data_IF_266559975638
#
_entry.id   IF_266559975638
#
_cell.length_a   1.000
_cell.length_b   1.000
_cell.length_c   1.000
_cell.angle_alpha   90.00
_cell.angle_beta   90.00
_cell.angle_gamma   90.00
#
_symmetry.space_group_name_H-M   'P 1'
#
loop_
_entity.id
_entity.type
_entity.pdbx_description
1 polymer ?
#
# COMPACT_ATOMS: atom_id res chain seq x y z
N UNK A 1 5.14 4.03 18.11
CA UNK A 1 4.07 3.75 16.84
C UNK A 1 4.71 2.52 16.78
N UNK A 2 3.89 1.36 16.15
CA UNK A 2 3.78 0.10 15.59
C UNK A 2 5.00 0.72 14.11
N UNK A 3 5.89 -0.10 13.86
CA UNK A 3 6.55 -0.31 12.29
C UNK A 3 6.45 -1.51 11.84
N UNK A 4 5.74 -1.70 10.37
CA UNK A 4 5.48 -2.29 10.04
C UNK A 4 6.73 -2.99 9.56
N UNK A 5 6.91 -4.07 9.78
CA UNK A 5 8.21 -4.87 8.66
C UNK A 5 7.73 -5.94 7.84
N UNK A 6 8.35 -5.94 6.68
CA UNK A 6 8.19 -6.81 5.31
C UNK A 6 8.78 -8.16 5.06
N UNK A 7 7.91 -9.23 5.17
CA UNK A 7 9.00 -10.58 5.33
C UNK A 7 8.31 -11.00 3.49
N UNK A 8 9.56 -11.00 2.53
CA UNK A 8 9.06 -11.26 1.20
C UNK A 8 7.91 -12.41 1.08
N UNK A 9 8.04 -13.33 1.63
CA UNK A 9 8.29 -14.76 1.61
C UNK A 9 6.64 -14.77 1.98
N UNK A 10 6.61 -14.52 3.01
CA UNK A 10 4.94 -14.18 3.84
C UNK A 10 3.90 -13.47 3.13
N UNK A 11 5.18 -11.94 2.35
CA UNK A 11 3.60 -10.67 1.03
C UNK A 11 3.42 -12.05 0.21
N UNK A 12 4.33 -12.87 -0.31
CA UNK A 12 4.45 -13.30 -1.91
C UNK A 12 3.17 -14.53 -1.50
N UNK A 13 3.26 -15.05 -0.29
CA UNK A 13 1.74 -16.03 -0.11
C UNK A 13 0.60 -15.16 0.29
N UNK A 14 0.47 -14.18 1.37
CA UNK A 14 -0.86 -13.62 1.48
C UNK A 14 -1.25 -12.29 0.94
N UNK A 15 0.00 -11.63 0.00
CA UNK A 15 -0.24 -10.31 -0.65
C UNK A 15 0.05 -10.18 -2.14
N UNK A 16 -0.16 -11.54 -2.76
CA UNK A 16 -0.08 -11.93 -4.29
C UNK A 16 -1.41 -11.57 -4.93
N UNK A 17 -2.70 -11.46 -4.26
CA UNK A 17 -3.63 -10.75 -4.58
C UNK A 17 -3.20 -9.06 -4.73
N UNK A 18 -2.51 -8.64 -4.54
CA UNK A 18 -2.27 -7.10 -5.10
C UNK A 18 -1.72 -6.71 -6.41
N UNK A 19 -0.85 -7.86 -6.77
CA UNK A 19 -0.52 -7.60 -8.26
C UNK A 19 -1.53 -8.47 -9.31
N UNK A 20 -2.55 -9.45 -8.82
CA UNK A 20 -3.72 -9.61 -9.70
C UNK A 20 -4.46 -8.46 -9.82
N UNK A 21 -4.87 -7.60 -8.79
CA UNK A 21 -6.28 -6.76 -8.50
C UNK A 21 -5.05 -4.88 -9.34
N UNK A 22 -4.19 -5.22 -9.73
CA UNK A 22 -3.40 -3.96 -9.95
C UNK A 22 -4.05 -3.54 -11.31
N UNK A 23 -4.29 -4.58 -12.09
CA UNK A 23 -5.02 -3.90 -13.80
C UNK A 23 -5.22 -2.63 -13.88
N UNK A 24 -5.99 -2.32 -12.93
CA UNK A 24 -6.99 -0.83 -13.49
C UNK A 24 -5.89 0.05 -13.15
N UNK A 25 -4.79 -0.10 -11.93
CA UNK A 25 -4.31 1.22 -11.54
C UNK A 25 -2.99 1.10 -12.87
N UNK A 26 -2.20 0.41 -13.56
CA UNK A 26 -2.03 0.09 -14.56
C UNK A 26 -2.49 0.82 -16.05
N UNK A 27 -3.83 0.29 -16.25
CA UNK A 27 -4.95 0.97 -17.06
C UNK A 27 -4.11 2.52 -16.72
N UNK A 28 -4.64 3.12 -15.87
CA UNK A 28 -4.68 4.55 -15.40
C UNK A 28 -3.58 5.11 -15.84
N UNK A 29 -1.90 4.16 -15.48
CA UNK A 29 -0.66 4.70 -15.83
C UNK A 29 -0.24 4.81 -17.42
N UNK A 30 -1.07 4.01 -17.65
CA UNK A 30 -1.06 3.83 -19.31
C UNK A 30 0.56 4.28 -19.68
N UNK A 31 1.98 3.18 -19.48
CA UNK A 31 2.45 3.42 -19.51
C UNK A 31 3.24 2.99 -21.07
N UNK A 32 4.43 4.12 -21.74
CA UNK A 32 4.49 4.00 -22.71
C UNK A 32 6.01 3.51 -23.10
N UNK A 33 6.44 3.11 -24.25
CA UNK A 33 7.64 2.62 -24.65
C UNK A 33 8.55 3.73 -24.49
N UNK A 34 9.54 3.90 -23.69
CA UNK A 34 11.04 5.01 -23.86
C UNK A 34 10.52 5.54 -22.72
N UNK A 35 9.43 6.11 -21.89
CA UNK A 35 9.11 6.61 -20.48
C UNK A 35 9.91 6.21 -19.30
N UNK A 36 10.36 7.46 -18.83
CA UNK A 36 11.13 7.34 -17.43
C UNK A 36 10.21 7.01 -16.23
N UNK A 37 9.82 5.93 -15.65
CA UNK A 37 9.27 5.67 -14.52
C UNK A 37 9.47 5.27 -13.23
N UNK A 38 9.08 6.21 -12.19
CA UNK A 38 9.44 5.61 -10.53
C UNK A 38 8.54 5.33 -10.34
N UNK A 39 8.42 3.69 -9.64
CA UNK A 39 7.74 2.97 -8.64
C UNK A 39 8.15 3.12 -7.33
N UNK A 40 7.25 3.82 -6.74
CA UNK A 40 7.36 4.22 -5.33
C UNK A 40 6.82 3.20 -4.14
N UNK A 41 7.35 2.83 -3.85
CA UNK A 41 6.78 1.30 -2.68
C UNK A 41 6.99 0.18 -3.78
N UNK A 42 8.23 -0.59 -4.20
CA UNK A 42 8.07 -1.21 -5.66
C UNK A 42 7.81 -2.53 -4.77
N UNK A 43 8.19 -2.61 -3.56
CA UNK A 43 7.89 -4.32 -2.88
C UNK A 43 8.71 -5.29 -3.57
N UNK A 44 8.69 -6.50 -3.95
CA UNK A 44 9.37 -7.70 -4.55
C UNK A 44 9.59 -6.92 -6.01
N UNK A 45 9.05 -6.08 -6.83
CA UNK A 45 9.27 -5.87 -8.13
C UNK A 45 8.18 -6.18 -9.27
N UNK A 46 7.32 -7.22 -8.62
CA UNK A 46 6.60 -7.90 -9.76
C UNK A 46 5.81 -6.66 -10.43
N UNK A 47 5.12 -5.45 -9.90
CA UNK A 47 4.40 -4.78 -10.64
C UNK A 47 5.24 -3.90 -11.78
N UNK A 48 6.59 -3.44 -10.93
CA UNK A 48 7.60 -2.69 -11.70
C UNK A 48 7.96 -3.39 -12.93
N UNK A 49 7.92 -5.27 -12.92
CA UNK A 49 8.41 -5.68 -13.86
C UNK A 49 7.42 -5.73 -15.00
N UNK A 50 5.97 -5.77 -14.66
CA UNK A 50 5.27 -5.48 -15.74
C UNK A 50 5.16 -4.21 -16.55
N UNK A 51 5.37 -3.17 -15.60
CA UNK A 51 5.54 -1.78 -16.36
C UNK A 51 6.74 -1.57 -17.35
N UNK A 52 7.77 -2.54 -16.91
CA UNK A 52 9.26 -2.30 -17.55
C UNK A 52 8.88 -3.20 -18.73
N UNK A 53 8.18 -3.88 -18.90
CA UNK A 53 7.60 -5.50 -20.45
C UNK A 53 7.19 -4.26 -21.11
N UNK A 54 6.50 -3.19 -20.65
CA UNK A 54 5.62 -1.76 -21.73
C UNK A 54 6.87 -1.38 -22.66
N UNK A 55 7.97 -1.99 -22.39
CA UNK A 55 9.40 -0.79 -22.82
C UNK A 55 9.51 0.38 -22.15
N UNK A 56 8.75 0.96 -21.28
CA UNK A 56 9.07 1.99 -20.14
C UNK A 56 10.76 1.45 -19.34
N UNK A 57 11.53 2.38 -18.99
CA UNK A 57 12.68 2.49 -18.68
C UNK A 57 12.04 2.65 -16.65
N UNK A 58 12.07 1.89 -15.83
CA UNK A 58 11.56 1.58 -14.65
C UNK A 58 12.75 1.62 -13.50
N UNK A 59 12.49 2.27 -12.76
CA UNK A 59 13.48 2.58 -11.34
C UNK A 59 12.30 2.36 -10.29
N UNK A 60 12.29 1.36 -9.26
CA UNK A 60 11.98 0.82 -8.01
C UNK A 60 12.36 1.33 -7.12
N UNK A 61 11.58 2.40 -5.89
CA UNK A 61 12.19 2.45 -4.62
C UNK A 61 11.22 2.06 -3.68
N UNK A 62 11.62 1.04 -2.54
CA UNK A 62 10.92 0.73 -1.44
C UNK A 62 12.00 0.95 0.04
N UNK A 63 11.54 1.36 0.95
CA UNK A 63 12.26 1.35 2.43
C UNK A 63 12.79 -0.01 3.02
N UNK A 64 12.23 -1.03 2.61
CA UNK A 64 12.41 -2.54 2.75
C UNK A 64 13.90 -3.15 2.25
N UNK A 65 14.95 -3.06 2.76
CA UNK A 65 16.43 -3.95 2.07
C UNK A 65 15.90 -5.01 1.20
N UNK A 66 15.28 -6.11 2.23
CA UNK A 66 14.44 -7.27 1.62
C UNK A 66 13.86 -7.37 0.76
N UNK A 67 12.75 -6.17 0.17
CA UNK A 67 12.23 -6.00 -0.61
C UNK A 67 12.61 -6.06 -2.07
N UNK A 68 13.45 -4.46 -1.66
CA UNK A 68 14.56 -4.28 -2.70
C UNK A 68 15.57 -5.22 -3.13
N UNK A 69 15.75 -6.48 -2.64
CA UNK A 69 17.00 -7.17 -2.67
C UNK A 69 16.10 -8.53 -3.23
N UNK A 70 14.75 -8.63 -3.43
CA UNK A 70 13.73 -9.28 -3.98
C UNK A 70 13.36 -8.71 -5.39
N UNK A 71 13.51 -7.74 -5.51
CA UNK A 71 12.89 -7.01 -6.94
C UNK A 71 14.28 -7.07 -7.45
N UNK A 72 15.18 -6.67 -7.31
CA UNK A 72 16.97 -7.16 -7.81
C UNK A 72 17.14 -8.72 -8.49
N UNK A 73 16.45 -9.48 -7.49
CA UNK A 73 16.91 -10.81 -7.69
C UNK A 73 15.73 -11.30 -8.91
N UNK A 74 14.35 -10.52 -9.29
CA UNK A 74 13.66 -10.50 -10.54
C UNK A 74 14.23 -9.32 -11.64
N UNK A 75 15.37 -9.08 -11.66
CA UNK A 75 16.06 -8.25 -12.58
C UNK A 75 15.59 -6.81 -12.86
N UNK A 76 14.76 -6.51 -12.07
CA UNK A 76 14.34 -5.39 -12.16
C UNK A 76 15.39 -4.02 -11.08
N UNK A 77 15.59 -2.94 -11.93
CA UNK A 77 16.09 -1.71 -10.84
C UNK A 77 15.32 -1.42 -9.77
N UNK A 78 16.20 -1.57 -8.74
CA UNK A 78 15.76 -0.67 -7.25
C UNK A 78 16.50 -0.19 -6.43
N UNK A 79 16.51 0.53 -5.60
CA UNK A 79 16.62 1.26 -4.60
C UNK A 79 16.15 0.94 -3.10
N UNK A 80 16.79 1.35 -2.11
CA UNK A 80 16.41 1.40 -1.12
C UNK A 80 16.56 2.77 -0.89
N UNK A 81 14.90 3.02 -0.63
CA UNK A 81 15.04 4.99 -0.46
C UNK A 81 13.76 5.36 0.31
N UNK A 82 13.45 6.26 1.10
CA UNK A 82 12.31 6.38 1.62
C UNK A 82 11.17 7.40 0.33
N UNK A 83 10.28 7.71 0.34
CA UNK A 83 9.46 8.35 -0.29
C UNK A 83 9.22 9.80 -0.37
N UNK A 84 9.26 10.20 1.19
CA UNK A 84 9.76 11.32 1.93
C UNK A 84 11.13 11.83 1.64
N UNK A 85 12.00 11.57 1.02
CA UNK A 85 13.37 11.50 0.29
C UNK A 85 13.70 10.86 -0.29
N UNK A 86 13.92 11.23 -1.66
CA UNK A 86 14.14 10.55 -3.36
C UNK A 86 15.91 10.91 -3.84
N UNK A 87 16.48 9.97 -4.00
CA UNK A 87 17.95 10.02 -4.08
C UNK A 87 17.86 10.20 -5.64
N UNK A 88 17.07 11.28 -6.37
CA UNK A 88 16.49 11.08 -7.68
C UNK A 88 16.70 12.87 -7.85
N UNK A 89 17.44 13.37 -8.95
CA UNK A 89 17.84 14.81 -9.27
C UNK A 89 16.25 15.01 -9.71
N UNK A 90 15.87 16.56 -10.13
CA UNK A 90 14.97 16.96 -10.18
C UNK A 90 14.47 16.66 -11.30
N UNK A 91 13.25 16.71 -12.00
CA UNK A 91 12.99 16.25 -13.18
C UNK A 91 12.84 15.22 -13.84
N UNK A 92 13.21 14.03 -13.17
CA UNK A 92 13.71 12.70 -13.60
C UNK A 92 12.98 12.28 -14.57
N UNK A 93 11.74 12.01 -14.04
CA UNK A 93 10.45 10.89 -14.48
C UNK A 93 9.52 11.54 -15.38
N UNK A 94 8.80 10.94 -16.07
CA UNK A 94 7.60 11.41 -16.83
C UNK A 94 7.04 10.71 -16.01
N UNK A 95 6.86 9.44 -15.21
CA UNK A 95 5.58 9.28 -14.44
C UNK A 95 5.93 8.96 -13.00
N UNK A 96 5.40 9.20 -12.30
CA UNK A 96 5.59 8.41 -10.50
C UNK A 96 3.93 7.20 -10.67
N UNK A 97 4.68 6.20 -10.52
CA UNK A 97 3.66 5.06 -9.97
C UNK A 97 3.76 4.77 -8.59
N UNK A 98 2.88 4.60 -7.88
CA UNK A 98 2.49 3.39 -6.60
C UNK A 98 1.44 2.98 -6.30
N UNK A 99 1.49 1.48 -6.19
CA UNK A 99 0.23 0.83 -5.71
C UNK A 99 0.66 0.23 -4.47
N UNK A 100 -0.53 0.50 -3.44
CA UNK A 100 -0.74 -0.03 -2.08
C UNK A 100 0.53 -0.19 -1.15
N UNK A 101 1.03 1.21 -1.57
CA UNK A 101 2.36 1.32 -0.53
C UNK A 101 2.17 3.13 0.21
N UNK A 102 1.48 4.03 -0.69
CA UNK A 102 1.17 5.44 0.23
C UNK A 102 0.56 5.51 1.34
N UNK A 103 -0.07 4.74 2.00
CA UNK A 103 -0.63 4.86 3.14
C UNK A 103 -0.18 4.29 4.12
N UNK A 104 1.25 3.59 3.93
CA UNK A 104 1.80 3.53 4.92
C UNK A 104 3.14 4.63 5.10
N UNK A 105 3.05 5.45 4.00
CA UNK A 105 4.26 6.69 4.78
C UNK A 105 3.62 7.86 5.26
N UNK A 106 4.31 8.25 6.43
CA UNK A 106 3.79 9.00 7.46
C UNK A 106 3.69 10.34 7.54
N UNK A 107 5.13 11.16 6.57
CA UNK A 107 4.84 12.54 6.18
C UNK A 107 4.28 12.52 4.13
N UNK A 108 2.71 12.66 3.81
CA UNK A 108 2.32 12.58 3.19
C UNK A 108 2.80 14.16 2.51
N UNK A 109 2.80 15.13 3.45
CA UNK A 109 3.34 16.19 2.29
C UNK A 109 4.64 16.30 2.31
N UNK A 110 5.85 15.58 2.64
CA UNK A 110 7.13 15.43 2.30
C UNK A 110 7.08 14.21 1.00
N UNK A 111 6.38 13.54 1.11
CA UNK A 111 6.36 12.72 -0.28
C UNK A 111 6.04 13.34 -1.01
N UNK A 112 4.91 14.22 -1.33
CA UNK A 112 4.05 14.87 -1.98
C UNK A 112 5.07 15.83 -2.46
N UNK A 113 5.67 16.68 -2.06
CA UNK A 113 7.04 17.53 -2.69
C UNK A 113 8.14 16.63 -3.32
N UNK A 114 8.70 15.56 -2.83
CA UNK A 114 9.33 14.99 -3.30
C UNK A 114 8.87 14.30 -4.76
N UNK A 115 7.74 13.59 -4.60
CA UNK A 115 7.02 13.15 -6.19
C UNK A 115 6.96 14.55 -7.12
N UNK A 116 6.78 15.53 -7.09
CA UNK A 116 6.25 16.89 -7.54
C UNK A 116 7.89 17.16 -8.27
N UNK A 117 8.59 17.57 -7.07
CA UNK A 117 10.16 17.56 -7.40
C UNK A 117 10.78 16.71 -8.72
N UNK A 118 10.48 15.33 -8.36
CA UNK A 118 11.44 14.75 -8.97
C UNK A 118 10.66 13.96 -11.04
N UNK A 119 9.18 14.92 -10.56
CA UNK A 119 8.53 14.88 -11.91
C UNK A 119 8.70 15.92 -12.80
N UNK A 120 8.54 15.54 -14.39
CA UNK A 120 9.05 16.66 -15.31
C UNK A 120 7.75 17.56 -15.53
N UNK A 121 7.52 19.08 -16.07
CA UNK A 121 6.75 19.16 -16.06
C UNK A 121 5.66 18.91 -16.65
N UNK A 122 4.76 18.80 -16.30
CA UNK A 122 3.03 17.78 -17.06
C UNK A 122 3.19 15.91 -17.04
N UNK A 123 4.57 15.44 -16.02
CA UNK A 123 5.13 14.29 -15.63
C UNK A 123 3.38 13.89 -15.15
N UNK A 124 3.10 12.69 -14.74
CA UNK A 124 1.73 12.22 -14.13
C UNK A 124 2.37 11.57 -12.44
N UNK A 125 1.19 11.46 -12.15
CA UNK A 125 1.78 10.48 -10.44
C UNK A 125 0.16 10.10 -10.72
N UNK A 126 0.46 8.68 -10.91
CA UNK A 126 -0.88 7.89 -10.77
C UNK A 126 -0.42 6.34 -9.82
N UNK A 127 -1.47 6.87 -8.71
CA UNK A 127 -1.30 5.65 -7.70
C UNK A 127 -2.21 5.00 -6.92
N UNK A 128 -2.61 3.97 -6.51
CA UNK A 128 -3.78 3.29 -5.82
C UNK A 128 -2.95 2.66 -4.19
N UNK A 129 -3.94 3.19 -3.78
CA UNK A 129 -3.82 3.23 -1.98
C UNK A 129 -4.90 3.25 -1.28
N UNK A 130 -5.29 2.33 0.03
CA UNK A 130 -6.12 2.23 0.93
C UNK A 130 -6.80 3.62 0.94
N UNK A 131 -7.89 3.42 0.80
CA UNK A 131 -9.03 5.04 0.80
C UNK A 131 -9.79 5.13 2.24
N UNK A 132 -10.64 5.82 2.71
CA UNK A 132 -11.54 6.02 3.64
C UNK A 132 -12.29 5.21 3.62
N UNK A 133 -12.19 4.28 5.00
CA UNK A 133 -13.06 2.80 5.08
C UNK A 133 -12.21 1.65 4.51
N UNK A 134 -11.13 1.88 3.73
CA UNK A 134 -10.32 0.83 3.58
C UNK A 134 -10.27 -0.17 5.66
N UNK A 135 -10.58 -1.82 4.83
CA UNK A 135 -10.44 -2.56 6.08
C UNK A 135 -11.06 -2.20 7.30
N UNK A 136 -12.37 -1.55 7.38
CA UNK A 136 -12.80 -0.68 8.25
C UNK A 136 -13.27 -1.59 9.24
N UNK A 137 -14.04 -2.81 9.20
CA UNK A 137 -14.33 -3.66 9.76
C UNK A 137 -12.98 -4.32 10.91
N UNK A 138 -12.14 -4.81 9.75
CA UNK A 138 -11.11 -5.61 10.72
C UNK A 138 -10.08 -4.50 11.65
N UNK A 139 -10.28 -3.40 11.36
CA UNK A 139 -9.63 -2.21 12.52
C UNK A 139 -10.68 -1.98 13.06
N UNK A 140 -11.86 -1.76 13.04
CA UNK A 140 -12.53 -1.50 14.44
C UNK A 140 -12.73 -3.05 15.25
N UNK A 141 -12.28 -4.07 14.79
CA UNK A 141 -12.67 -5.23 15.68
C UNK A 141 -11.10 -5.39 16.54
N UNK A 142 -9.83 -5.02 15.49
CA UNK A 142 -8.92 -5.24 16.26
C UNK A 142 -9.13 -4.27 17.35
N UNK A 143 -8.93 -2.89 16.94
CA UNK A 143 -8.83 -1.88 17.90
C UNK A 143 -9.61 -2.16 19.19
N UNK A 144 -11.28 -2.83 19.13
CA UNK A 144 -11.73 -3.39 20.15
C UNK A 144 -11.17 -4.29 21.12
N UNK A 145 -10.73 -5.05 20.28
CA UNK A 145 -9.88 -6.39 20.77
C UNK A 145 -8.74 -5.91 22.02
N UNK A 146 -7.81 -4.67 21.11
CA UNK A 146 -6.55 -4.14 21.95
C UNK A 146 -6.94 -3.21 23.22
N UNK A 147 -8.37 -2.99 22.58
CA UNK A 147 -8.48 -2.05 24.10
C UNK A 147 -9.40 -3.07 25.49
N UNK A 148 -9.84 -3.90 24.61
CA UNK A 148 -10.06 -4.85 26.11
C UNK A 148 -8.80 -5.66 27.11
N UNK A 149 -8.20 -5.65 26.07
CA UNK A 149 -6.62 -6.30 26.65
C UNK A 149 -5.69 -4.82 27.04
N UNK A 150 -6.06 -3.77 27.19
CA UNK A 150 -5.28 -2.44 27.52
C UNK A 150 -4.47 -1.66 26.82
N UNK A 151 -4.59 -2.09 25.42
CA UNK A 151 -3.79 -1.31 24.40
C UNK A 151 -4.56 -0.40 23.58
N UNK A 152 -5.56 0.31 23.71
CA UNK A 152 -6.26 1.14 23.10
C UNK A 152 -5.76 1.67 21.94
N UNK A 153 -4.62 2.28 22.18
CA UNK A 153 -4.04 3.77 21.13
C UNK A 153 -2.98 2.87 20.26
N UNK A 154 -2.95 1.41 19.96
CA UNK A 154 -1.62 1.09 19.32
C UNK A 154 -1.57 1.32 17.96
N UNK A 155 -3.18 0.80 17.45
CA UNK A 155 -3.74 1.10 16.01
C UNK A 155 -3.84 2.68 15.82
N UNK A 156 -3.63 3.46 16.31
CA UNK A 156 -4.16 4.87 15.80
C UNK A 156 -2.44 4.84 15.36
N UNK A 157 -2.59 6.00 13.92
CA UNK A 157 -2.08 6.16 13.11
C UNK A 157 -1.33 5.37 12.43
N UNK A 158 -1.27 4.24 12.48
CA UNK A 158 -0.34 3.13 11.67
C UNK A 158 -1.12 3.50 10.01
N UNK A 159 -2.01 3.32 9.74
CA UNK A 159 -1.92 3.87 8.41
C UNK A 159 -3.12 5.21 8.02
N UNK A 160 -3.00 5.94 6.84
CA UNK A 160 -3.73 6.87 6.30
C UNK A 160 -4.73 6.65 5.19
N UNK A 161 -5.84 6.56 5.62
CA UNK A 161 -7.06 6.58 4.83
C UNK A 161 -7.51 7.47 4.39
N UNK A 162 -7.58 8.36 3.59
CA UNK A 162 -8.06 9.66 3.04
C UNK A 162 -9.61 9.47 2.40
N UNK A 163 -10.25 10.43 2.05
CA UNK A 163 -11.61 10.45 1.21
C UNK A 163 -10.98 10.69 0.01
N UNK A 164 -11.64 11.26 -1.28
CA UNK A 164 -11.05 11.39 -2.58
C UNK A 164 -10.96 13.32 -1.97
N UNK A 165 -11.70 13.82 -1.54
CA UNK A 165 -11.99 14.96 -1.14
C UNK A 165 -10.36 15.16 -0.55
N UNK A 166 -9.88 14.90 0.58
CA UNK A 166 -9.43 15.25 1.77
C UNK A 166 -7.69 15.31 0.61
N UNK A 167 -8.02 13.81 -0.30
CA UNK A 167 -6.71 13.78 -1.10
C UNK A 167 -6.00 14.44 -1.84
N UNK A 168 -7.33 15.30 -2.56
CA UNK A 168 -7.94 15.93 -3.78
C UNK A 168 -7.20 17.38 -3.46
N UNK A 169 -7.47 17.69 -1.88
CA UNK A 169 -6.98 19.12 -1.48
C UNK A 169 -5.60 19.09 -1.36
N UNK A 170 -5.05 17.62 -1.07
CA UNK A 170 -3.74 18.11 -0.56
C UNK A 170 -2.79 17.52 -2.00
N UNK A 171 -3.32 16.92 -2.77
CA UNK A 171 -2.63 17.33 -4.07
C UNK A 171 -2.51 18.52 -4.42
N UNK A 172 -3.55 19.15 -4.78
CA UNK A 172 -3.46 20.35 -5.27
C UNK A 172 -2.67 21.40 -4.34
N UNK A 173 -2.80 21.34 -3.22
CA UNK A 173 -1.64 22.72 -2.40
C UNK A 173 -0.12 21.98 -2.73
N UNK A 174 0.22 20.89 -3.04
CA UNK A 174 1.33 20.53 -3.67
C UNK A 174 1.82 20.71 -5.40
N UNK A 175 0.94 21.37 -5.75
CA UNK A 175 0.93 22.21 -6.92
C UNK A 175 0.75 20.62 -8.19
N UNK A 176 -0.34 19.73 -7.72
CA UNK A 176 -0.48 19.02 -8.77
C UNK A 176 -2.44 19.41 -8.73
N UNK A 177 -2.08 19.02 -10.55
CA UNK A 177 -3.48 18.80 -10.78
C UNK A 177 -4.49 17.76 -11.53
N UNK A 178 -5.40 17.17 -10.31
CA UNK A 178 -5.99 15.95 -10.49
C UNK A 178 -6.80 15.98 -11.61
N UNK A 179 -6.78 14.65 -12.15
CA UNK A 179 -7.65 13.99 -13.02
C UNK A 179 -8.56 13.55 -13.45
N UNK A 180 -8.08 12.43 -12.37
CA UNK A 180 -9.19 11.61 -11.84
C UNK A 180 -8.33 11.16 -10.46
N UNK A 181 -9.73 10.88 -9.56
CA UNK A 181 -9.84 10.22 -8.57
C UNK A 181 -11.12 9.49 -8.49
N UNK A 182 -10.67 8.10 -7.75
CA UNK A 182 -12.21 7.14 -7.36
C UNK A 182 -12.24 6.69 -5.94
N UNK A 183 -13.14 6.23 -5.13
CA UNK A 183 -12.68 5.65 -4.34
C UNK A 183 -13.92 4.08 -4.66
N UNK A 184 -13.24 2.84 -4.17
CA UNK A 184 -13.57 2.09 -5.16
C UNK A 184 -13.06 0.71 -4.17
N UNK A 185 -14.37 0.19 -3.91
CA UNK A 185 -14.79 -0.95 -2.86
C UNK A 185 -13.92 -1.98 -3.86
N UNK A 186 -13.26 -2.91 -3.25
CA UNK A 186 -13.16 -3.76 -3.28
C UNK A 186 -12.44 -5.73 -2.78
N UNK A 187 -14.05 -5.81 -2.00
CA UNK A 187 -13.70 -6.92 -1.40
C UNK A 187 -12.97 -7.80 -1.82
N UNK A 188 -12.30 -8.68 -1.19
CA UNK A 188 -11.23 -9.26 -1.71
C UNK A 188 -11.22 -10.60 -1.23
N UNK A 189 -10.97 -11.89 -1.51
CA UNK A 189 -11.40 -13.03 -0.58
C UNK A 189 -9.61 -13.21 -0.33
N UNK A 190 -9.66 -14.03 0.38
CA UNK A 190 -8.44 -14.17 1.32
C UNK A 190 -7.76 -15.37 1.39
N UNK A 191 -6.51 -16.33 0.70
CA UNK A 191 -6.27 -17.13 0.72
C UNK A 191 -6.36 -18.27 2.22
N UNK A 192 -5.82 -19.43 1.92
CA UNK A 192 -5.55 -20.21 2.83
C UNK A 192 -4.81 -20.13 3.98
N UNK A 193 -5.56 -20.27 5.32
CA UNK A 193 -5.53 -19.59 6.81
C UNK A 193 -6.28 -18.11 6.74
N UNK A 194 -6.76 -17.55 6.04
CA UNK A 194 -8.21 -16.92 6.32
C UNK A 194 -7.76 -15.33 7.13
N UNK A 195 -8.60 -14.94 7.99
CA UNK A 195 -8.57 -13.77 8.55
C UNK A 195 -7.28 -14.19 9.55
N UNK A 196 -6.53 -14.81 10.35
CA UNK A 196 -5.86 -14.97 11.34
C UNK A 196 -4.14 -14.43 10.33
N UNK A 197 -4.05 -15.32 9.20
CA UNK A 197 -3.04 -14.91 8.15
C UNK A 197 -2.87 -13.24 7.92
N UNK A 198 -3.85 -13.20 7.81
CA UNK A 198 -4.15 -11.73 7.44
C UNK A 198 -3.86 -11.12 8.65
N UNK A 199 -3.87 -10.75 9.74
CA UNK A 199 -3.44 -10.40 10.94
C UNK A 199 -2.33 -10.08 11.01
N UNK A 200 -1.66 -11.48 10.62
CA UNK A 200 -0.10 -11.77 11.19
C UNK A 200 0.68 -11.09 10.19
N UNK A 201 -0.23 -11.04 8.79
CA UNK A 201 0.93 -9.90 7.84
C UNK A 201 0.97 -8.68 7.59
N UNK A 202 -0.09 -8.54 7.94
CA UNK A 202 -0.88 -6.96 8.02
C UNK A 202 -0.59 -6.27 8.70
N UNK A 203 -0.62 -6.74 9.80
CA UNK A 203 -0.88 -6.32 11.46
C UNK A 203 0.80 -6.38 12.38
N UNK A 204 1.54 -7.19 11.58
CA UNK A 204 2.40 -7.85 12.07
C UNK A 204 3.09 -7.17 13.22
N UNK A 205 3.34 -5.35 12.70
CA UNK A 205 3.95 -4.19 13.55
C UNK A 205 3.02 -3.58 14.77
N UNK A 206 1.43 -4.08 14.94
CA UNK A 206 1.36 -4.12 15.93
C UNK A 206 1.13 -4.42 16.56
N UNK A 207 1.11 -6.37 16.43
CA UNK A 207 1.30 -7.32 17.35
C UNK A 207 2.34 -7.15 17.86
N UNK A 208 3.62 -7.53 16.95
CA UNK A 208 4.92 -7.00 18.10
C UNK A 208 5.45 -6.36 18.85
N UNK A 209 4.25 -5.33 19.27
CA UNK A 209 4.38 -4.35 20.05
C UNK A 209 3.57 -4.80 21.41
N UNK A 210 3.13 -6.23 21.60
CA UNK A 210 2.43 -6.91 22.54
C UNK A 210 3.46 -7.70 23.28
N UNK A 211 3.14 -7.89 24.48
CA UNK A 211 3.73 -9.57 25.00
C UNK A 211 2.86 -10.75 23.79
N UNK A 212 4.74 -11.35 23.88
CA UNK A 212 4.24 -12.64 23.35
C UNK A 212 3.44 -13.46 23.45
N UNK A 213 2.90 -13.92 24.72
CA UNK A 213 1.83 -14.90 25.19
C UNK A 213 0.22 -13.74 24.93
N UNK A 214 0.39 -12.84 24.43
CA UNK A 214 -1.35 -12.45 23.97
C UNK A 214 -1.50 -12.18 22.72
N UNK A 215 -0.08 -12.62 22.19
CA UNK A 215 -0.52 -12.21 20.00
C UNK A 215 -1.17 -13.30 19.82
N UNK A 216 -1.45 -14.07 19.80
CA UNK A 216 -2.36 -15.25 19.15
C UNK A 216 -3.74 -15.16 19.54
N UNK A 217 -3.67 -14.93 21.18
CA UNK A 217 -5.10 -14.33 21.84
C UNK A 217 -6.00 -13.36 21.02
N UNK A 218 -5.21 -12.21 20.64
CA UNK A 218 -5.81 -10.89 19.99
C UNK A 218 -6.02 -11.26 18.39
N UNK A 219 -5.33 -12.32 17.83
CA UNK A 219 -5.24 -12.73 16.50
C UNK A 219 -6.81 -13.12 16.03
N UNK A 220 -6.71 -14.33 17.18
CA UNK A 220 -8.11 -15.10 17.35
C UNK A 220 -9.11 -14.57 18.18
N UNK A 221 -9.19 -13.82 18.81
CA UNK A 221 -10.48 -13.22 19.19
C UNK A 221 -10.75 -12.01 18.24
N UNK A 222 -9.63 -11.52 17.52
CA UNK A 222 -10.80 -10.16 16.22
C UNK A 222 -10.74 -11.03 15.30
N UNK A 223 -10.21 -12.71 14.85
CA UNK A 223 -11.10 -13.18 13.64
C UNK A 223 -12.16 -13.42 14.36
N UNK A 224 -13.12 -14.07 15.41
CA UNK A 224 -13.93 -14.51 16.02
C UNK A 224 -14.90 -13.10 15.97
N UNK A 225 -14.37 -12.05 16.50
CA UNK A 225 -15.52 -11.36 15.90
C UNK A 225 -16.08 -10.66 14.73
N UNK A 226 -14.86 -11.00 13.39
CA UNK A 226 -15.16 -10.78 11.97
C UNK A 226 -16.15 -11.68 11.47
N UNK A 227 -15.78 -12.66 12.10
CA UNK A 227 -16.22 -13.86 11.44
C UNK A 227 -17.88 -13.65 11.16
N UNK A 228 -18.65 -13.05 11.96
CA UNK A 228 -20.13 -12.87 11.17
C UNK A 228 -20.10 -12.12 9.79
N UNK A 229 -19.76 -10.85 10.13
CA UNK A 229 -19.40 -10.31 8.75
C UNK A 229 -18.88 -10.60 7.43
N UNK A 230 -17.52 -10.99 7.53
CA UNK A 230 -16.50 -11.21 7.10
C UNK A 230 -16.32 -12.51 6.34
N UNK A 231 -16.87 -13.63 6.79
CA UNK A 231 -17.00 -15.22 6.60
C UNK A 231 -18.43 -15.86 5.92
N UNK A 232 -18.03 -16.13 4.92
CA UNK A 232 -19.38 -16.98 4.33
C UNK A 232 -19.58 -18.12 4.78
N UNK A 233 -20.96 -19.18 4.83
CA UNK A 233 -21.25 -20.13 5.10
C UNK A 233 -20.07 -21.11 4.53
N UNK A 234 -19.57 -21.27 3.84
CA UNK A 234 -18.31 -22.15 3.12
C UNK A 234 -17.17 -22.25 4.41
N UNK A 235 -17.28 -21.15 4.46
CA UNK A 235 -15.92 -20.69 5.60
C UNK A 235 -14.64 -19.68 4.96
N UNK A 236 -15.23 -19.14 3.82
CA UNK A 236 -14.31 -18.82 2.84
C UNK A 236 -14.30 -16.91 3.64
N UNK A 237 -13.11 -16.45 3.41
CA UNK A 237 -12.59 -15.05 4.13
C UNK A 237 -12.60 -14.24 3.18
N UNK A 238 -13.08 -12.94 3.58
CA UNK A 238 -13.47 -11.60 2.31
C UNK A 238 -12.68 -10.37 3.30
N UNK A 239 -11.56 -9.94 2.98
CA UNK A 239 -11.46 -8.62 3.03
C UNK A 239 -11.69 -7.42 2.72
N UNK A 240 -13.04 -6.57 3.98
CA UNK A 240 -13.26 -5.12 3.19
C UNK A 240 -12.27 -3.98 2.12
N UNK A 241 -11.81 -4.61 1.76
CA UNK A 241 -10.73 -3.26 1.13
C UNK A 241 -11.27 -2.42 0.40
N UNK A 242 -11.42 -1.10 0.70
CA UNK A 242 -11.82 0.24 -0.21
C UNK A 242 -10.43 1.15 -0.79
N UNK A 243 -10.30 0.89 -2.32
CA UNK A 243 -8.81 1.18 -2.58
C UNK A 243 -8.88 3.05 -3.26
N UNK A 244 -8.56 3.85 -2.96
CA UNK A 244 -8.48 5.07 -3.65
C UNK A 244 -7.48 4.96 -4.71
N UNK A 245 -7.98 5.36 -5.73
CA UNK A 245 -7.37 5.75 -7.19
C UNK A 245 -7.17 7.00 -7.63
N UNK A 246 -6.26 7.59 -8.27
CA UNK A 246 -5.82 8.76 -9.21
C UNK A 246 -4.74 8.88 -10.14
N UNK A 247 -5.20 10.01 -10.82
CA UNK A 247 -4.20 10.30 -11.82
C UNK A 247 -4.31 11.31 -11.58
N UNK A 248 -2.70 12.45 -11.26
CA UNK A 248 -2.26 13.60 -11.29
C UNK A 248 -1.63 14.34 -11.88
N UNK A 249 -1.38 15.83 -11.90
CA UNK A 249 -0.29 16.39 -13.01
C UNK A 249 0.59 17.26 -12.20
N UNK A 250 2.29 16.94 -12.17
CA UNK A 250 2.67 18.20 -12.07
C UNK A 250 2.77 19.49 -13.20
#
# INVERSE_FOLDING_TARGET
MAIQTWDPKAYEQNGAFVHGLAGGVLEWLAAKPGESILDLGCGDGQLTQRIAATGAKVMGVDTSAAMVAAARALGVKAEEASAESLPFPDRAFDAVFSNAALHWVRDQDAMMAEVHRVLKPGGRFVAEMGGHGNVAAILVALTAVLARHGYPDIENGVNYYPTPEAYTRRLTRHGFRVEQIALIPRPTPLAEGGMTEWLRTFRRGVLDTLPESLRETVVEETAALLAPALRDEEGNWVADYVRLRFVARA
#
